data_IF_509609724846
#
_entry.id   IF_509609724846
#
_cell.length_a   1.000
_cell.length_b   1.000
_cell.length_c   1.000
_cell.angle_alpha   90.00
_cell.angle_beta   90.00
_cell.angle_gamma   90.00
#
_symmetry.space_group_name_H-M   'P 1'
#
loop_
_entity.id
_entity.type
_entity.pdbx_description
1 polymer ?
#
# COMPACT_ATOMS: atom_id res chain seq x y z
N UNK A 1 -21.67 4.91 18.19
CA UNK A 1 -22.40 3.56 17.94
C UNK A 1 -23.36 3.86 16.96
N UNK A 2 -22.82 3.20 16.13
CA UNK A 2 -23.83 3.15 14.84
C UNK A 2 -24.41 2.19 14.68
N UNK A 3 -26.07 1.64 14.45
CA UNK A 3 -26.36 0.79 14.00
C UNK A 3 -26.54 0.55 12.40
N UNK A 4 -25.77 -0.33 11.99
CA UNK A 4 -26.76 -0.43 10.30
C UNK A 4 -27.17 -1.77 10.60
N UNK A 5 -28.22 -1.78 9.63
CA UNK A 5 -28.73 -3.43 9.61
C UNK A 5 -28.95 -4.45 11.01
N UNK A 6 -28.90 -3.83 11.99
CA UNK A 6 -28.84 -4.81 13.44
C UNK A 6 -27.48 -5.09 14.22
N UNK A 7 -26.87 -4.61 13.47
CA UNK A 7 -25.48 -5.36 13.55
C UNK A 7 -24.87 -4.00 14.71
N UNK A 8 -24.52 -4.49 15.98
CA UNK A 8 -23.40 -2.98 16.71
C UNK A 8 -22.63 -2.97 16.04
N UNK A 9 -21.87 -2.18 15.52
CA UNK A 9 -20.47 -1.60 15.16
C UNK A 9 -19.83 -0.88 16.62
N UNK A 10 -18.48 -1.43 17.12
CA UNK A 10 -18.12 -0.65 17.83
C UNK A 10 -16.49 -0.06 17.32
N UNK A 11 -16.51 1.06 17.44
CA UNK A 11 -15.11 1.42 16.59
C UNK A 11 -14.10 1.90 17.52
N UNK A 12 -13.38 1.30 17.75
CA UNK A 12 -11.96 1.08 18.36
C UNK A 12 -10.51 1.80 17.99
N UNK A 13 -10.07 2.89 18.75
CA UNK A 13 -9.14 3.66 17.53
C UNK A 13 -8.01 3.51 18.90
N UNK A 14 -6.82 2.73 18.27
CA UNK A 14 -5.92 2.68 19.14
C UNK A 14 -4.98 4.17 18.90
N UNK A 15 -5.24 5.01 17.81
CA UNK A 15 -4.58 6.17 17.66
C UNK A 15 -4.59 6.75 16.58
N UNK A 16 -4.29 8.33 16.41
CA UNK A 16 -4.07 8.61 14.98
C UNK A 16 -3.08 8.95 14.45
N UNK A 17 -2.27 8.68 13.17
CA UNK A 17 -1.45 9.01 12.74
C UNK A 17 -1.30 9.91 11.63
N UNK A 18 -0.70 11.49 11.56
CA UNK A 18 -0.94 12.17 10.58
C UNK A 18 -0.01 12.21 9.62
N UNK A 19 0.86 11.38 9.68
CA UNK A 19 1.90 11.30 8.94
C UNK A 19 1.41 10.16 7.30
N UNK A 20 2.16 10.68 6.37
CA UNK A 20 2.03 9.31 5.23
C UNK A 20 3.31 8.33 5.84
N UNK A 21 2.78 7.07 5.49
CA UNK A 21 3.69 6.10 6.07
C UNK A 21 3.95 5.20 4.58
N UNK A 22 4.90 3.97 4.74
CA UNK A 22 4.49 3.00 3.73
C UNK A 22 3.38 2.48 3.60
N UNK A 23 2.03 2.84 4.06
CA UNK A 23 0.80 1.77 3.41
C UNK A 23 -0.29 2.92 2.49
N UNK A 24 0.70 4.04 2.59
CA UNK A 24 -0.24 5.04 1.52
C UNK A 24 -0.57 4.86 0.09
N UNK A 25 0.91 4.03 -0.43
CA UNK A 25 0.77 3.07 -1.65
C UNK A 25 -0.68 2.22 -1.76
N UNK A 26 -0.96 1.52 -0.43
CA UNK A 26 -2.39 0.92 -0.97
C UNK A 26 -3.46 1.82 -1.58
N UNK A 27 -3.75 2.71 -0.41
CA UNK A 27 -4.28 4.30 -1.13
C UNK A 27 -4.45 3.98 -2.25
N UNK A 28 -3.27 5.03 -2.32
CA UNK A 28 -2.81 5.36 -3.96
C UNK A 28 -3.32 3.91 -5.08
N UNK A 29 -2.84 2.99 -5.12
CA UNK A 29 -3.17 2.02 -6.03
C UNK A 29 -4.77 1.77 -5.93
N UNK A 30 -5.54 1.84 -5.10
CA UNK A 30 -7.20 2.01 -4.61
C UNK A 30 -7.67 3.22 -5.61
N UNK A 31 -7.04 4.36 -5.91
CA UNK A 31 -7.92 5.03 -6.77
C UNK A 31 -7.69 6.29 -6.09
N UNK A 32 -7.03 6.52 -4.77
CA UNK A 32 -6.20 7.96 -4.07
C UNK A 32 -5.58 8.33 -3.69
N UNK A 33 -5.14 8.65 -4.57
CA UNK A 33 -3.36 9.77 -4.18
C UNK A 33 -3.73 10.98 -3.08
N UNK A 34 -3.29 10.23 -1.98
CA UNK A 34 -3.32 11.20 -0.63
C UNK A 34 -2.50 11.65 -0.54
N UNK A 35 -0.90 11.89 -0.97
CA UNK A 35 0.05 13.31 -1.19
C UNK A 35 -0.29 13.99 -1.98
N UNK A 36 -1.02 13.21 -3.07
CA UNK A 36 -1.16 14.41 -3.95
C UNK A 36 -2.49 15.36 -3.90
N UNK A 37 -3.38 14.73 -3.50
CA UNK A 37 -4.87 15.69 -2.80
C UNK A 37 -4.22 16.55 -1.82
N UNK A 38 -3.31 16.39 -1.00
CA UNK A 38 -2.77 17.11 0.19
C UNK A 38 -2.15 18.21 -0.31
N UNK A 39 -1.56 18.07 -1.97
CA UNK A 39 -0.61 18.99 -2.60
C UNK A 39 -1.87 19.91 -2.84
N UNK A 40 -2.60 19.72 -3.86
CA UNK A 40 -3.87 20.50 -4.17
C UNK A 40 -4.63 21.43 -3.39
N UNK A 41 -4.68 20.34 -1.74
CA UNK A 41 -5.53 21.40 -0.88
C UNK A 41 -4.64 22.31 -0.32
N UNK A 42 -3.43 22.21 -0.02
CA UNK A 42 -2.66 23.11 -0.32
C UNK A 42 -1.95 24.27 -0.72
N UNK A 43 -2.56 24.08 -2.18
CA UNK A 43 -2.11 24.82 -3.45
C UNK A 43 -3.51 25.43 -3.19
N UNK A 44 -4.64 25.65 -2.71
CA UNK A 44 -5.60 26.05 -2.21
C UNK A 44 -6.95 25.66 -4.08
N UNK A 45 -6.59 24.72 -4.40
CA UNK A 45 -7.43 23.86 -5.58
C UNK A 45 -8.20 23.30 -4.96
N UNK A 46 -9.38 23.12 -5.68
CA UNK A 46 -10.51 21.92 -5.49
C UNK A 46 -10.21 20.86 -5.71
N UNK A 47 -10.46 20.09 -4.64
CA UNK A 47 -10.26 18.41 -4.40
C UNK A 47 -11.11 17.22 -4.61
N UNK A 48 -12.41 18.05 -4.72
CA UNK A 48 -13.60 17.05 -4.82
C UNK A 48 -13.55 16.56 -5.77
N UNK A 49 -12.90 16.25 -6.81
CA UNK A 49 -12.90 15.07 -7.90
C UNK A 49 -11.93 14.14 -7.60
N UNK A 50 -10.69 14.70 -6.51
CA UNK A 50 -10.07 13.51 -6.27
C UNK A 50 -10.34 12.77 -5.06
N UNK A 51 -11.12 12.62 -4.73
CA UNK A 51 -12.11 12.42 -3.67
C UNK A 51 -13.16 11.03 -3.98
N UNK A 52 -12.25 10.43 -4.69
CA UNK A 52 -13.37 9.28 -5.60
C UNK A 52 -13.68 8.22 -4.25
N UNK A 53 -14.57 8.34 -3.54
CA UNK A 53 -15.16 7.33 -2.66
C UNK A 53 -16.31 5.55 -3.08
N UNK A 54 -16.65 6.23 -4.72
CA UNK A 54 -16.83 5.00 -5.33
C UNK A 54 -16.20 3.78 -5.75
N UNK A 55 -14.90 3.64 -5.79
CA UNK A 55 -14.15 2.55 -6.16
C UNK A 55 -13.39 1.98 -4.89
N UNK A 56 -14.15 1.58 -4.18
CA UNK A 56 -13.49 0.74 -3.14
C UNK A 56 -12.58 -0.65 -3.56
N UNK A 57 -11.91 -0.48 -4.77
CA UNK A 57 -11.15 -1.43 -5.11
C UNK A 57 -10.00 -2.03 -4.36
N UNK A 58 -10.46 -3.19 -4.40
CA UNK A 58 -9.28 -4.51 -3.80
C UNK A 58 -8.31 -4.45 -4.22
N UNK A 59 -7.30 -4.05 -3.65
CA UNK A 59 -6.04 -3.55 -4.40
C UNK A 59 -4.90 -4.68 -3.44
N UNK A 60 -4.02 -5.58 -4.51
CA UNK A 60 -3.44 -6.26 -3.19
C UNK A 60 -1.70 -5.79 -3.67
N UNK A 61 -1.28 -5.49 -2.25
CA UNK A 61 0.09 -4.49 -2.26
C UNK A 61 0.97 -5.44 -1.93
N UNK A 62 2.10 -6.15 -2.02
CA UNK A 62 2.86 -6.85 -1.64
C UNK A 62 4.67 -6.37 -1.28
N UNK A 63 5.15 -6.02 0.07
CA UNK A 63 6.05 -5.55 0.50
C UNK A 63 6.90 -6.97 0.11
N UNK A 64 7.83 -6.46 -0.79
CA UNK A 64 8.34 -7.73 -1.83
C UNK A 64 9.53 -8.20 -1.12
N UNK A 65 10.36 -7.13 -0.47
CA UNK A 65 11.92 -7.15 0.26
C UNK A 65 11.70 -7.69 1.66
N UNK A 66 10.21 -7.83 2.26
CA UNK A 66 10.05 -8.31 3.77
C UNK A 66 9.38 -9.72 3.28
N UNK A 67 8.39 -9.62 2.14
CA UNK A 67 8.26 -11.02 2.07
C UNK A 67 9.59 -12.08 1.62
N UNK A 68 10.52 -11.05 1.07
CA UNK A 68 11.09 -12.51 0.32
C UNK A 68 12.49 -12.40 1.67
N UNK A 69 12.54 -11.96 2.54
CA UNK A 69 12.97 -12.58 4.05
C UNK A 69 12.52 -13.97 4.46
N UNK A 70 10.70 -13.40 4.63
CA UNK A 70 9.92 -14.47 5.33
C UNK A 70 10.64 -16.35 4.28
N UNK A 71 10.57 -16.07 3.23
CA UNK A 71 11.25 -17.03 1.99
C UNK A 71 12.28 -17.72 2.63
N UNK A 72 13.51 -16.84 2.86
CA UNK A 72 14.75 -16.70 3.11
C UNK A 72 14.65 -17.84 4.58
N UNK A 73 13.62 -17.18 5.61
CA UNK A 73 13.51 -17.81 7.13
C UNK A 73 12.73 -18.23 6.73
N UNK A 74 12.58 -19.74 6.06
CA UNK A 74 11.83 -21.07 5.47
C UNK A 74 10.40 -20.74 6.56
N UNK A 75 10.13 -19.31 6.51
CA UNK A 75 8.15 -18.83 6.91
C UNK A 75 7.03 -19.09 6.10
N UNK A 76 7.39 -19.25 4.94
CA UNK A 76 6.47 -19.22 3.31
C UNK A 76 7.57 -19.80 2.56
N UNK A 77 6.86 -20.74 1.80
CA UNK A 77 7.55 -21.99 0.98
C UNK A 77 7.44 -20.42 -0.74
N UNK A 78 9.01 -21.19 -1.02
CA UNK A 78 9.25 -20.29 -2.27
C UNK A 78 8.02 -20.44 -3.48
N UNK A 79 7.50 -21.46 -3.60
CA UNK A 79 6.49 -21.68 -4.33
C UNK A 79 5.16 -21.33 -3.72
N UNK A 80 4.64 -20.51 -2.65
CA UNK A 80 3.35 -20.00 -2.14
C UNK A 80 3.81 -18.54 -2.53
N UNK A 81 5.11 -18.06 -2.44
CA UNK A 81 5.71 -16.47 -2.27
C UNK A 81 5.50 -16.40 -4.22
N UNK A 82 5.70 -17.09 -5.05
CA UNK A 82 5.55 -16.68 -6.42
C UNK A 82 4.15 -16.77 -6.94
N UNK A 83 3.19 -17.35 -6.26
CA UNK A 83 1.49 -17.84 -6.48
C UNK A 83 1.32 -16.34 -6.25
N UNK A 84 2.04 -15.94 -4.94
CA UNK A 84 1.09 -14.39 -4.25
C UNK A 84 2.03 -12.83 -4.83
N UNK A 85 3.16 -13.31 -5.48
CA UNK A 85 3.67 -12.62 -6.67
C UNK A 85 2.47 -12.75 -7.63
N UNK A 86 2.20 -13.46 -8.44
CA UNK A 86 1.66 -13.78 -9.53
C UNK A 86 -0.03 -12.71 -9.46
N UNK A 87 -0.39 -12.52 -7.69
CA UNK A 87 -1.94 -12.40 -7.79
C UNK A 87 -1.15 -11.07 -7.10
N UNK A 88 -0.74 -10.45 -7.16
CA UNK A 88 0.06 -8.92 -6.60
C UNK A 88 -0.34 -7.85 -7.13
N UNK A 89 -1.25 -6.55 -7.12
CA UNK A 89 -1.20 -5.92 -8.26
C UNK A 89 -0.27 -4.36 -8.40
N UNK A 90 0.47 -4.60 -6.91
CA UNK A 90 1.21 -3.74 -6.98
C UNK A 90 2.35 -4.16 -6.01
N UNK A 91 3.62 -3.28 -5.96
CA UNK A 91 4.89 -3.71 -5.11
C UNK A 91 5.24 -2.03 -4.53
N UNK A 92 5.62 -2.56 -3.10
CA UNK A 92 5.96 -1.13 -2.53
C UNK A 92 7.54 -0.66 -3.23
N UNK A 93 8.26 -1.33 -3.56
CA UNK A 93 9.69 -0.38 -4.16
C UNK A 93 9.23 -0.72 -5.55
N UNK A 94 9.23 -2.21 -6.22
CA UNK A 94 9.03 -1.99 -7.68
C UNK A 94 8.35 -1.30 -8.48
N UNK A 95 8.76 -0.82 -9.15
CA UNK A 95 7.63 -0.22 -10.42
C UNK A 95 8.17 -0.02 -11.78
N UNK A 96 7.89 -0.36 -12.31
CA UNK A 96 7.73 -0.43 -14.41
C UNK A 96 8.48 0.49 -15.00
N UNK A 97 7.79 1.88 -14.23
CA UNK A 97 8.04 2.93 -15.02
C UNK A 97 9.45 3.68 -13.88
N UNK A 98 9.51 2.95 -12.78
CA UNK A 98 11.28 3.46 -12.74
C UNK A 98 11.82 2.48 -11.57
N UNK A 99 13.00 1.56 -12.14
CA UNK A 99 13.12 0.46 -11.68
C UNK A 99 14.58 0.56 -10.36
N UNK A 100 14.88 2.00 -11.08
CA UNK A 100 16.10 2.38 -10.00
C UNK A 100 16.49 2.26 -8.70
N UNK A 101 15.20 2.65 -8.32
CA UNK A 101 15.09 2.44 -6.25
C UNK A 101 14.92 0.86 -6.25
N UNK A 102 14.26 -0.22 -6.94
CA UNK A 102 14.51 -1.27 -6.69
C UNK A 102 15.65 -1.94 -7.06
N UNK A 103 16.71 -1.73 -8.12
CA UNK A 103 17.70 -2.14 -7.85
C UNK A 103 18.59 -1.67 -6.89
N UNK A 104 18.33 -0.28 -6.90
CA UNK A 104 19.58 0.30 -5.61
C UNK A 104 19.44 -0.97 -4.20
N UNK A 105 17.82 -0.87 -3.69
CA UNK A 105 17.47 -1.91 -2.84
C UNK A 105 18.25 -3.06 -2.53
N UNK A 106 18.66 -4.17 -3.92
CA UNK A 106 18.67 -5.35 -4.33
C UNK A 106 20.18 -5.44 -4.44
N UNK A 107 20.64 -4.35 -4.84
CA UNK A 107 22.61 -3.89 -4.29
C UNK A 107 23.26 -4.08 -3.14
N UNK A 108 22.73 -2.92 -2.75
CA UNK A 108 22.97 -2.65 -1.28
C UNK A 108 22.62 -3.91 -0.33
N UNK A 109 21.34 -5.21 -0.61
CA UNK A 109 21.18 -6.18 0.19
C UNK A 109 22.03 -7.02 0.19
N UNK A 110 22.83 -7.28 -1.72
CA UNK A 110 23.46 -8.49 -1.62
C UNK A 110 25.04 -7.80 -1.68
N UNK A 111 25.68 -6.98 -1.55
CA UNK A 111 26.89 -6.23 -1.65
C UNK A 111 27.37 -5.80 -0.36
N UNK A 112 26.20 -6.18 1.05
CA UNK A 112 26.14 -5.55 1.97
C UNK A 112 26.21 -7.21 2.82
#
# INVERSE_FOLDING_TARGET
MLNLFGIRMVLITYGINFRNDGNSICVTASGMNLPYIWYLYNCGENIESELCYDSMREVLVMPEFQDFKNVKHRQISLSNWLKDVKKTDRFMVFSKHDQKPFWMVVFKQFFH
#
